data_IF_209775880557
#
_entry.id   IF_209775880557
#
_cell.length_a   1.000
_cell.length_b   1.000
_cell.length_c   1.000
_cell.angle_alpha   90.00
_cell.angle_beta   90.00
_cell.angle_gamma   90.00
#
_symmetry.space_group_name_H-M   'P 1'
#
loop_
_entity.id
_entity.type
_entity.pdbx_description
1 polymer ?
#
# COMPACT_ATOMS: atom_id res chain seq x y z
N UNK A 1 9.66 34.58 5.09
CA UNK A 1 9.87 32.93 5.97
C UNK A 1 8.67 31.87 4.64
N UNK A 2 9.18 30.22 4.54
CA UNK A 2 8.15 29.75 3.95
C UNK A 2 7.65 29.01 5.22
N UNK A 3 6.30 28.31 4.45
CA UNK A 3 5.92 27.56 6.35
C UNK A 3 6.90 25.71 6.71
N UNK A 4 7.68 25.65 5.61
CA UNK A 4 8.20 24.77 5.98
C UNK A 4 9.62 25.57 7.19
N UNK A 5 10.24 26.69 6.75
CA UNK A 5 11.48 27.04 7.20
C UNK A 5 9.96 27.62 8.79
N UNK A 6 9.21 27.85 9.12
CA UNK A 6 8.63 28.34 10.55
C UNK A 6 8.86 27.15 10.83
N UNK A 7 8.20 25.85 10.31
CA UNK A 7 8.20 24.45 11.06
C UNK A 7 9.45 24.41 12.20
N UNK A 8 10.35 23.85 10.83
CA UNK A 8 11.65 24.20 11.58
C UNK A 8 12.90 24.41 12.55
N UNK A 9 12.37 26.11 12.46
CA UNK A 9 12.74 26.85 13.42
C UNK A 9 12.02 26.84 14.77
N UNK A 10 10.85 26.36 14.59
CA UNK A 10 10.14 26.53 15.83
C UNK A 10 10.50 24.94 16.42
N UNK A 11 10.81 23.82 15.93
CA UNK A 11 11.62 22.67 16.26
C UNK A 11 13.45 22.75 16.70
N UNK A 12 13.70 23.99 15.95
CA UNK A 12 15.05 24.07 17.03
C UNK A 12 14.89 24.95 18.13
N UNK A 13 14.02 25.49 18.60
CA UNK A 13 13.64 26.23 19.45
C UNK A 13 12.52 25.33 20.48
N UNK A 14 12.43 24.17 20.27
CA UNK A 14 11.76 23.32 20.96
C UNK A 14 10.28 22.90 21.03
N UNK A 15 9.93 23.93 20.16
CA UNK A 15 8.45 23.78 19.79
C UNK A 15 8.05 23.10 18.76
N UNK A 16 7.31 21.63 18.89
CA UNK A 16 6.93 20.20 17.95
C UNK A 16 5.05 21.20 17.46
N UNK A 17 5.13 21.50 15.99
CA UNK A 17 3.87 21.58 16.15
C UNK A 17 3.39 20.13 14.96
N UNK A 18 2.37 19.69 15.61
CA UNK A 18 1.54 18.65 14.76
C UNK A 18 -0.01 18.66 14.15
N UNK A 19 -0.19 17.93 13.28
CA UNK A 19 -1.58 18.40 13.16
C UNK A 19 -2.57 17.20 13.44
N UNK A 20 -3.65 17.83 14.39
CA UNK A 20 -4.72 16.73 14.73
C UNK A 20 -5.54 16.09 14.07
N UNK A 21 -6.54 15.27 13.76
CA UNK A 21 -7.51 14.74 12.95
C UNK A 21 -8.80 15.35 12.39
N UNK A 22 -8.88 16.22 12.97
CA UNK A 22 -9.65 17.41 13.16
C UNK A 22 -8.64 18.33 12.47
N UNK A 23 -8.34 18.65 11.95
CA UNK A 23 -7.48 20.33 11.13
C UNK A 23 -6.58 20.64 11.99
N UNK A 24 -6.77 20.43 13.28
CA UNK A 24 -5.65 21.37 14.62
C UNK A 24 -4.98 21.66 14.63
N UNK A 25 -4.02 22.99 14.69
CA UNK A 25 -2.76 22.38 14.84
C UNK A 25 -2.65 22.86 16.20
N UNK A 26 -1.69 21.16 17.06
CA UNK A 26 -1.31 21.18 18.02
C UNK A 26 0.12 21.72 18.19
N UNK A 27 0.35 22.38 19.42
CA UNK A 27 1.89 23.35 19.52
C UNK A 27 2.28 22.50 20.52
N UNK A 28 3.47 22.20 21.34
CA UNK A 28 3.97 21.18 22.06
C UNK A 28 5.00 21.61 22.39
N UNK A 29 5.42 22.22 23.62
CA UNK A 29 6.78 23.06 23.78
C UNK A 29 7.02 23.61 25.12
N UNK A 30 8.36 23.97 25.30
CA UNK A 30 8.09 25.43 26.65
C UNK A 30 7.08 26.72 25.96
N UNK A 31 6.78 26.94 27.11
CA UNK A 31 5.39 27.61 27.44
C UNK A 31 5.51 29.04 26.86
N UNK A 32 7.21 29.41 26.86
CA UNK A 32 7.60 31.01 26.73
C UNK A 32 8.07 30.37 24.86
N UNK A 33 8.35 29.48 24.14
CA UNK A 33 8.79 29.55 23.20
C UNK A 33 7.46 29.05 22.34
N UNK A 34 6.73 28.68 22.77
CA UNK A 34 5.21 28.31 22.17
C UNK A 34 4.31 29.68 21.98
N UNK A 35 4.66 30.74 23.23
CA UNK A 35 4.29 32.37 23.35
C UNK A 35 4.93 32.80 22.19
N UNK A 36 5.68 32.93 22.13
CA UNK A 36 6.56 33.27 20.98
C UNK A 36 6.40 33.19 19.67
N UNK A 37 6.17 31.65 19.27
CA UNK A 37 6.01 31.21 17.87
C UNK A 37 4.47 31.50 17.54
N UNK A 38 3.17 31.58 18.66
CA UNK A 38 2.18 31.87 18.50
C UNK A 38 1.13 32.83 17.81
N UNK A 39 2.30 34.01 17.31
CA UNK A 39 1.73 35.75 16.52
C UNK A 39 2.34 35.21 15.56
N UNK A 40 3.19 34.79 15.01
CA UNK A 40 3.54 33.90 13.66
C UNK A 40 2.75 32.55 13.61
N UNK A 41 2.45 31.67 13.75
CA UNK A 41 1.78 30.60 13.73
C UNK A 41 0.17 30.77 13.13
N UNK A 42 -0.57 31.65 13.79
CA UNK A 42 -1.52 32.43 13.73
C UNK A 42 -1.60 33.11 12.30
N UNK A 43 -0.83 34.06 12.32
CA UNK A 43 -0.57 34.63 10.68
C UNK A 43 -0.70 33.94 9.78
N UNK A 44 0.41 32.81 9.86
CA UNK A 44 0.50 31.67 8.57
C UNK A 44 -0.03 30.40 8.74
N UNK A 45 -1.27 30.49 9.21
CA UNK A 45 -1.50 29.08 10.02
C UNK A 45 -2.38 28.23 8.72
N UNK A 46 -2.67 28.66 7.63
CA UNK A 46 -3.37 28.08 6.42
C UNK A 46 -2.56 27.38 5.98
N UNK A 47 -1.14 27.92 5.61
CA UNK A 47 -0.33 27.83 4.53
C UNK A 47 0.84 26.88 5.79
N UNK A 48 0.89 26.72 6.85
CA UNK A 48 1.36 26.03 7.87
C UNK A 48 0.46 24.55 8.05
N UNK A 49 -0.78 24.66 8.28
CA UNK A 49 -1.57 23.80 7.76
C UNK A 49 -1.65 22.65 6.23
N UNK A 50 -1.50 23.37 5.50
CA UNK A 50 -1.03 22.82 3.82
C UNK A 50 0.51 22.09 4.30
N UNK A 51 1.51 22.98 4.83
CA UNK A 51 2.90 22.49 4.85
C UNK A 51 2.99 21.15 5.47
N UNK A 52 2.05 20.55 6.89
CA UNK A 52 1.82 20.19 7.52
C UNK A 52 1.07 18.93 6.59
N UNK A 53 0.29 19.31 6.29
CA UNK A 53 -0.66 18.08 5.04
C UNK A 53 0.07 17.41 4.04
N UNK A 54 0.95 18.42 3.29
CA UNK A 54 2.04 18.07 2.53
C UNK A 54 2.99 17.30 3.76
N UNK A 55 2.78 16.24 4.52
CA UNK A 55 3.80 15.01 5.13
C UNK A 55 5.23 15.03 4.20
N UNK A 56 6.00 15.60 4.37
CA UNK A 56 7.74 15.41 4.54
C UNK A 56 7.70 13.78 5.03
N UNK A 57 7.10 13.08 4.27
CA UNK A 57 6.49 11.76 4.77
C UNK A 57 8.23 10.88 4.72
N UNK A 58 8.50 10.60 5.98
CA UNK A 58 9.75 9.77 6.08
C UNK A 58 10.34 9.24 4.83
N UNK A 59 11.70 9.30 4.22
CA UNK A 59 11.70 9.31 3.24
C UNK A 59 12.50 7.97 3.61
N UNK A 60 12.79 7.25 4.77
CA UNK A 60 12.87 5.98 4.93
C UNK A 60 11.60 4.81 5.41
N UNK A 61 10.39 5.65 5.23
CA UNK A 61 9.30 4.44 6.28
C UNK A 61 9.10 3.39 4.51
N UNK A 62 9.72 1.88 5.15
CA UNK A 62 9.26 0.76 4.30
C UNK A 62 7.73 0.67 4.15
N UNK A 63 7.16 1.12 3.29
CA UNK A 63 5.44 0.33 2.89
C UNK A 63 5.48 -0.70 2.44
N UNK A 64 4.34 -0.90 2.28
CA UNK A 64 3.68 -2.04 1.38
C UNK A 64 2.84 -1.73 0.45
N UNK A 65 2.24 -0.59 0.21
CA UNK A 65 1.60 0.16 -0.71
C UNK A 65 2.18 1.23 -1.15
N UNK A 66 2.58 1.58 -2.25
CA UNK A 66 3.24 2.57 -2.88
C UNK A 66 1.92 3.35 -4.32
N UNK A 67 2.37 4.80 -4.33
CA UNK A 67 1.49 5.08 -5.59
C UNK A 67 2.50 6.21 -6.24
N UNK A 68 2.57 5.57 -7.79
CA UNK A 68 3.80 5.81 -8.42
C UNK A 68 3.12 6.74 -9.31
N UNK A 69 3.90 7.82 -9.56
CA UNK A 69 3.74 8.79 -10.54
C UNK A 69 4.29 8.85 -11.76
N UNK A 70 4.10 9.05 -12.64
CA UNK A 70 4.75 9.22 -13.61
C UNK A 70 4.49 10.51 -14.65
N UNK A 71 5.17 10.89 -15.74
CA UNK A 71 5.16 12.49 -16.34
C UNK A 71 3.96 12.02 -17.48
N UNK A 72 3.54 11.01 -17.94
CA UNK A 72 3.22 10.44 -19.43
C UNK A 72 1.72 9.75 -18.75
N UNK A 73 1.54 9.54 -17.58
CA UNK A 73 0.50 8.50 -17.18
C UNK A 73 -0.13 8.56 -16.18
N UNK A 74 -1.54 7.84 -15.74
CA UNK A 74 -2.05 7.48 -14.41
C UNK A 74 -1.19 7.53 -13.58
N UNK A 75 -1.34 7.52 -12.10
CA UNK A 75 -0.62 6.77 -11.36
C UNK A 75 -0.97 5.61 -11.08
N UNK A 76 0.27 4.69 -11.03
CA UNK A 76 0.55 3.13 -10.74
C UNK A 76 0.66 2.94 -9.33
N UNK A 77 -0.70 2.18 -8.82
CA UNK A 77 -0.67 1.33 -7.47
C UNK A 77 -0.47 -0.01 -7.66
N UNK A 78 0.97 0.31 -6.16
CA UNK A 78 2.15 -0.94 -6.58
C UNK A 78 1.99 -1.79 -5.04
N UNK A 79 1.73 -2.98 -4.43
CA UNK A 79 2.21 -3.44 -3.54
C UNK A 79 3.43 -4.26 -3.18
N UNK A 80 4.43 -4.35 -2.15
CA UNK A 80 5.45 -4.40 -2.26
C UNK A 80 5.65 -5.76 -0.85
N UNK A 81 5.42 -6.95 -1.09
CA UNK A 81 5.78 -7.70 0.24
C UNK A 81 7.08 -8.55 -0.01
N UNK A 82 8.47 -8.41 0.60
CA UNK A 82 8.59 -7.16 1.80
C UNK A 82 8.41 -6.00 1.48
N UNK A 83 7.97 -4.80 2.87
CA UNK A 83 7.95 -3.27 2.47
C UNK A 83 8.97 -2.91 2.06
N UNK A 84 8.72 -2.68 0.78
CA UNK A 84 9.71 -1.30 -0.16
C UNK A 84 10.04 -0.15 0.39
N UNK A 85 11.04 0.33 0.61
CA UNK A 85 11.61 1.75 0.69
C UNK A 85 11.41 2.47 -0.07
N UNK A 86 11.03 3.96 -0.30
CA UNK A 86 11.30 4.68 -1.14
C UNK A 86 11.80 4.92 -2.17
N UNK A 87 13.05 4.62 -1.47
CA UNK A 87 14.25 4.43 -2.29
C UNK A 87 14.05 3.48 -3.57
N UNK A 88 14.07 1.86 -2.82
CA UNK A 88 13.77 0.59 -3.87
C UNK A 88 12.62 0.82 -4.68
N UNK A 89 11.64 1.57 -4.78
CA UNK A 89 10.56 1.58 -5.70
C UNK A 89 11.27 2.45 -6.87
N UNK A 90 12.09 3.60 -6.36
CA UNK A 90 12.50 4.57 -7.39
C UNK A 90 13.19 3.75 -8.59
N UNK A 91 14.00 2.73 -7.99
CA UNK A 91 15.24 2.02 -8.15
C UNK A 91 14.02 0.80 -9.23
N UNK A 92 13.22 0.60 -9.03
CA UNK A 92 11.97 -0.36 -10.05
C UNK A 92 11.50 0.31 -10.77
N UNK A 93 11.64 1.54 -10.57
CA UNK A 93 10.40 2.59 -11.53
C UNK A 93 11.38 3.84 -11.79
N UNK A 94 12.00 3.61 -12.70
CA UNK A 94 13.40 5.06 -12.64
C UNK A 94 12.70 5.69 -13.62
N UNK A 95 11.64 5.69 -14.45
CA UNK A 95 10.90 6.58 -14.88
C UNK A 95 10.02 7.36 -14.10
N UNK A 96 9.69 7.13 -12.84
CA UNK A 96 9.02 7.49 -12.22
C UNK A 96 9.26 9.09 -11.81
N UNK A 97 8.51 9.92 -11.47
CA UNK A 97 8.88 11.26 -11.00
C UNK A 97 8.43 11.68 -9.71
N UNK A 98 7.58 10.69 -9.24
CA UNK A 98 7.49 10.21 -7.62
C UNK A 98 6.74 9.04 -7.10
N UNK A 99 7.33 8.78 -5.92
CA UNK A 99 6.34 7.50 -5.26
C UNK A 99 6.28 8.19 -3.72
N UNK A 100 4.80 7.61 -3.67
CA UNK A 100 4.07 7.94 -2.36
C UNK A 100 3.90 7.07 -1.47
N UNK A 101 4.12 6.97 -0.46
CA UNK A 101 3.29 5.74 0.36
C UNK A 101 1.96 6.18 0.82
N UNK A 102 0.74 5.26 0.17
CA UNK A 102 -0.63 5.56 0.62
C UNK A 102 -1.03 3.93 1.34
N UNK A 103 -2.28 4.58 1.81
CA UNK A 103 -2.83 3.79 2.81
C UNK A 103 -4.37 3.83 1.80
N UNK A 104 -4.04 1.84 1.13
CA UNK A 104 -5.15 1.78 0.21
C UNK A 104 -6.42 1.71 1.25
N UNK A 105 -7.79 2.15 0.48
CA UNK A 105 -9.00 2.04 1.42
C UNK A 105 -9.01 0.59 0.86
N UNK A 106 -9.22 0.12 2.05
CA UNK A 106 -9.39 -1.58 1.57
C UNK A 106 -10.96 -1.79 1.09
N UNK A 107 -10.78 -2.20 0.08
CA UNK A 107 -12.41 -2.96 -0.56
C UNK A 107 -12.84 -4.17 0.46
N UNK A 108 -13.87 -4.05 1.12
CA UNK A 108 -14.20 -5.03 2.19
C UNK A 108 -14.67 -5.68 1.14
N UNK A 109 -14.12 -7.48 1.41
CA UNK A 109 -14.75 -8.94 0.80
C UNK A 109 -16.49 -8.40 0.63
N UNK A 110 -17.42 -8.63 -0.41
CA UNK A 110 -18.88 -8.60 -0.02
C UNK A 110 -19.15 -9.90 0.75
N UNK A 111 -18.15 -10.95 0.51
CA UNK A 111 -18.80 -12.08 1.34
C UNK A 111 -17.25 -12.98 1.96
N UNK A 112 -17.68 -13.93 2.75
CA UNK A 112 -16.24 -14.61 3.25
C UNK A 112 -15.52 -15.36 1.78
N UNK A 113 -14.53 -15.39 2.56
CA UNK A 113 -13.22 -16.13 1.75
C UNK A 113 -13.91 -17.68 1.78
N UNK A 114 -13.64 -18.38 0.58
CA UNK A 114 -14.65 -19.52 0.21
C UNK A 114 -13.27 -20.79 0.56
N UNK A 115 -13.81 -21.51 1.63
CA UNK A 115 -12.73 -22.86 1.60
C UNK A 115 -11.95 -23.24 0.05
N UNK A 116 -12.30 -23.00 -1.50
CA UNK A 116 -12.08 -23.43 -2.40
C UNK A 116 -10.88 -21.90 -2.81
N UNK A 117 -11.02 -20.77 -2.23
CA UNK A 117 -10.01 -19.88 -2.68
C UNK A 117 -8.64 -20.19 -1.48
N UNK A 118 -9.55 -20.16 -0.43
CA UNK A 118 -8.27 -20.53 0.71
C UNK A 118 -7.13 -21.80 0.44
N UNK A 119 -8.10 -22.50 0.11
CA UNK A 119 -7.05 -23.92 -0.41
C UNK A 119 -6.21 -23.68 -1.96
N UNK A 120 -6.79 -22.85 -2.58
CA UNK A 120 -5.87 -22.33 -3.78
C UNK A 120 -4.88 -21.31 -3.65
N UNK A 121 -5.25 -20.50 -2.62
CA UNK A 121 -4.21 -19.21 -1.93
C UNK A 121 -2.94 -20.61 -1.54
N UNK A 122 -3.41 -21.34 -0.40
CA UNK A 122 -2.55 -22.12 0.45
C UNK A 122 -1.78 -23.08 -0.35
N UNK A 123 -2.00 -23.94 -2.05
CA UNK A 123 -1.78 -24.70 -2.49
C UNK A 123 -0.34 -23.45 -3.77
N UNK A 124 -1.16 -22.06 -3.83
CA UNK A 124 0.16 -21.07 -4.23
C UNK A 124 1.15 -20.70 -3.71
N UNK A 125 1.21 -20.60 -2.29
CA UNK A 125 1.59 -20.41 -1.33
C UNK A 125 3.21 -21.53 -1.21
N UNK A 126 2.54 -22.68 -1.06
CA UNK A 126 3.33 -23.56 -1.29
C UNK A 126 4.19 -23.92 -2.40
N UNK A 127 3.65 -23.68 -3.35
CA UNK A 127 4.38 -23.54 -4.77
C UNK A 127 5.74 -22.85 -4.65
N UNK A 128 5.59 -21.33 -3.83
CA UNK A 128 6.73 -20.60 -3.94
C UNK A 128 7.41 -20.74 -2.80
N UNK A 129 7.49 -22.47 -1.98
CA UNK A 129 7.73 -22.77 -1.22
C UNK A 129 7.59 -21.51 0.78
N UNK A 130 6.63 -20.80 0.31
CA UNK A 130 6.25 -20.37 1.01
C UNK A 130 5.29 -20.71 2.07
N UNK A 131 5.68 -21.88 3.51
CA UNK A 131 5.58 -23.02 4.29
C UNK A 131 5.20 -22.06 5.74
N UNK A 132 5.23 -21.12 5.87
CA UNK A 132 5.32 -20.99 7.01
C UNK A 132 4.07 -20.25 7.82
N UNK A 133 3.73 -21.00 9.05
CA UNK A 133 2.21 -20.88 9.35
C UNK A 133 2.21 -19.61 9.28
N UNK A 134 2.68 -18.81 10.29
CA UNK A 134 2.83 -17.69 10.54
C UNK A 134 2.66 -16.47 9.45
N UNK A 135 3.35 -16.68 8.15
CA UNK A 135 2.85 -15.81 6.99
C UNK A 135 1.81 -16.65 6.55
N UNK A 136 0.97 -17.53 6.07
CA UNK A 136 0.09 -18.33 5.91
C UNK A 136 -1.42 -17.50 6.49
N UNK A 137 -1.24 -17.49 8.18
CA UNK A 137 -2.06 -17.26 8.30
C UNK A 137 -2.72 -15.46 8.42
N UNK A 138 -0.88 -14.81 7.90
CA UNK A 138 -1.51 -13.61 7.68
C UNK A 138 -1.99 -12.90 6.42
N UNK A 139 -1.56 -14.27 5.17
CA UNK A 139 -2.17 -13.88 3.71
C UNK A 139 -3.56 -14.29 3.84
N UNK A 140 -3.42 -14.57 4.70
CA UNK A 140 -5.04 -15.85 4.71
C UNK A 140 -5.72 -14.31 5.78
N UNK A 141 -5.71 -14.01 6.42
CA UNK A 141 -6.34 -12.72 7.31
C UNK A 141 -6.32 -11.71 6.11
N UNK A 142 -5.42 -11.31 5.48
CA UNK A 142 -5.53 -10.24 4.62
C UNK A 142 -6.26 -10.09 3.75
N UNK A 143 -6.99 -11.69 3.15
CA UNK A 143 -7.68 -11.60 1.78
C UNK A 143 -9.24 -12.02 2.46
N UNK A 144 -9.15 -11.94 3.77
CA UNK A 144 -10.74 -11.46 4.86
C UNK A 144 -11.03 -11.02 4.61
N UNK A 145 -10.21 -9.45 4.56
CA UNK A 145 -10.22 -8.28 4.65
C UNK A 145 -10.84 -7.04 3.50
N UNK A 146 -9.46 -7.47 2.80
CA UNK A 146 -9.40 -6.84 1.21
C UNK A 146 -9.29 -7.98 0.11
N UNK A 147 -10.66 -7.48 -0.55
CA UNK A 147 -10.81 -7.77 -1.42
C UNK A 147 -10.05 -8.10 -2.71
N UNK A 148 -9.11 -6.61 -2.84
CA UNK A 148 -8.21 -6.84 -3.91
C UNK A 148 -6.51 -7.56 -3.11
N UNK A 149 -6.40 -7.53 -2.30
CA UNK A 149 -5.65 -9.00 -1.64
C UNK A 149 -6.17 -9.92 -2.50
N UNK A 150 -7.44 -10.48 -1.42
CA UNK A 150 -8.50 -11.32 -2.61
C UNK A 150 -8.38 -11.85 -4.08
N UNK A 151 -8.39 -11.06 -4.95
CA UNK A 151 -8.62 -10.90 -6.17
C UNK A 151 -6.90 -11.03 -6.65
N UNK A 152 -6.03 -10.78 -6.31
CA UNK A 152 -4.89 -10.85 -6.68
C UNK A 152 -3.94 -12.08 -6.05
N UNK A 153 -4.61 -12.88 -5.23
CA UNK A 153 -3.77 -13.99 -4.44
C UNK A 153 -4.82 -15.22 -5.17
N UNK A 154 -5.41 -14.78 -5.64
CA UNK A 154 -7.07 -15.95 -5.91
C UNK A 154 -6.46 -15.84 -7.79
N UNK A 155 -5.90 -14.73 -8.18
CA UNK A 155 -5.77 -14.71 -9.80
C UNK A 155 -3.98 -14.95 -10.08
N UNK A 156 -3.08 -14.63 -9.29
CA UNK A 156 -1.95 -15.31 -8.92
C UNK A 156 -2.07 -17.07 -8.87
N UNK A 157 -3.07 -17.64 -8.02
CA UNK A 157 -3.19 -19.12 -7.75
C UNK A 157 -3.53 -19.87 -8.74
N UNK A 158 -4.26 -19.04 -10.19
CA UNK A 158 -5.27 -19.36 -11.16
C UNK A 158 -4.17 -19.57 -11.94
N UNK A 159 -3.10 -18.51 -12.27
CA UNK A 159 -2.28 -18.48 -13.33
C UNK A 159 -1.08 -19.39 -13.14
N UNK A 160 -0.75 -19.58 -12.18
CA UNK A 160 0.69 -20.29 -11.64
C UNK A 160 0.50 -21.46 -11.37
N UNK A 161 -0.80 -21.86 -10.63
CA UNK A 161 -0.84 -23.40 -10.01
C UNK A 161 -1.16 -24.09 -11.94
N UNK A 162 -0.25 -25.15 -12.29
CA UNK A 162 -0.11 -26.41 -12.70
C UNK A 162 -2.07 -26.31 -12.85
N UNK A 163 -2.56 -26.49 -14.22
CA UNK A 163 -3.86 -26.73 -14.54
C UNK A 163 -3.66 -28.43 -13.94
N UNK A 164 -4.61 -28.83 -12.88
CA UNK A 164 -4.91 -30.15 -12.20
C UNK A 164 -4.08 -30.84 -13.38
N UNK A 165 -3.48 -31.73 -13.81
CA UNK A 165 -3.39 -33.12 -15.25
C UNK A 165 -4.87 -33.78 -15.14
N UNK A 166 -5.39 -34.15 -16.42
CA UNK A 166 -6.76 -34.82 -16.33
C UNK A 166 -6.23 -35.95 -15.42
N UNK A 167 -7.36 -36.52 -14.62
CA UNK A 167 -7.29 -37.09 -13.87
C UNK A 167 -7.63 -38.75 -14.88
N UNK A 168 -7.15 -39.74 -15.04
CA UNK A 168 -7.13 -40.61 -15.39
C UNK A 168 -8.47 -40.90 -15.22
N UNK A 169 -9.22 -41.58 -17.00
CA UNK A 169 -10.72 -41.88 -16.34
C UNK A 169 -11.71 -40.97 -15.35
N UNK A 170 -12.44 -39.72 -16.13
CA UNK A 170 -13.34 -39.39 -16.52
C UNK A 170 -13.97 -38.78 -17.79
N UNK A 171 -15.05 -39.41 -18.45
CA UNK A 171 -15.35 -38.71 -19.76
C UNK A 171 -15.75 -37.34 -19.79
N UNK A 172 -15.15 -36.63 -21.14
CA UNK A 172 -14.96 -35.41 -21.29
C UNK A 172 -16.39 -34.29 -21.45
N UNK A 173 -16.85 -33.81 -20.90
CA UNK A 173 -18.41 -33.05 -21.16
C UNK A 173 -18.02 -32.19 -22.54
N UNK A 174 -18.94 -32.07 -23.32
CA UNK A 174 -19.13 -31.93 -24.98
C UNK A 174 -18.42 -30.45 -25.23
N UNK A 175 -18.26 -29.75 -24.43
CA UNK A 175 -18.28 -28.09 -24.55
C UNK A 175 -16.45 -27.89 -25.01
N UNK A 176 -15.61 -29.06 -24.95
CA UNK A 176 -14.25 -28.56 -25.03
C UNK A 176 -14.28 -29.29 -27.12
N UNK A 177 -14.71 -29.33 -28.07
CA UNK A 177 -14.13 -30.26 -28.96
C UNK A 177 -14.15 -29.59 -29.76
N UNK A 178 -14.49 -27.97 -29.91
CA UNK A 178 -13.98 -26.79 -30.98
C UNK A 178 -13.14 -26.03 -30.71
N UNK A 179 -11.34 -26.53 -30.73
CA UNK A 179 -10.01 -26.33 -30.84
C UNK A 179 -9.08 -26.79 -31.17
N UNK A 180 -9.08 -27.97 -32.21
CA UNK A 180 -7.46 -28.79 -32.49
C UNK A 180 -8.18 -29.76 -33.57
N UNK A 181 -7.82 -29.63 -35.05
CA UNK A 181 -6.78 -29.06 -35.88
C UNK A 181 -7.07 -29.14 -37.45
N UNK A 182 -6.22 -28.46 -38.44
CA UNK A 182 -5.89 -28.96 -39.44
C UNK A 182 -5.69 -27.56 -39.97
N UNK A 183 -4.16 -26.84 -40.68
CA UNK A 183 -3.01 -27.37 -40.74
C UNK A 183 -1.98 -26.32 -40.22
#
# INVERSE_FOLDING_TARGET
MTPATIIREAQADGVRLALSPTGTIKVTGNGAAVNRWLAVIRERKAEIIDALQVSPGDTATASRWWLIHYPDRDPLEVACCPEATHADILERHPDAVAAEPFTPTIRQPSAPLTDSEESAIRAWLALIEETDPATIVEVIGQCQRDADARDYFTGRAVAELPKPDPLPDDPTPEWCVKQRRRQ
#
